data_IF_410409611549
#
_entry.id   IF_410409611549
#
_cell.length_a   1.000
_cell.length_b   1.000
_cell.length_c   1.000
_cell.angle_alpha   90.00
_cell.angle_beta   90.00
_cell.angle_gamma   90.00
#
_symmetry.space_group_name_H-M   'P 1'
#
loop_
_entity.id
_entity.type
_entity.pdbx_description
1 polymer ?
#
# COMPACT_ATOMS: atom_id res chain seq x y z
N UNK A 1 13.19 0.79 -6.27
CA UNK A 1 12.23 1.40 -4.92
C UNK A 1 10.98 1.49 -4.79
N UNK A 2 10.33 1.94 -6.12
CA UNK A 2 8.52 2.77 -5.82
C UNK A 2 7.51 0.83 -5.91
N UNK A 3 8.19 -0.14 -6.14
CA UNK A 3 7.24 -1.45 -5.67
C UNK A 3 7.93 -1.63 -4.06
N UNK A 4 9.02 -1.27 -3.28
CA UNK A 4 9.17 -0.88 -1.89
C UNK A 4 8.58 -0.54 -1.03
N UNK A 5 8.27 1.26 -1.67
CA UNK A 5 7.23 2.07 -1.39
C UNK A 5 6.15 1.53 -1.62
N UNK A 6 5.26 0.97 -2.00
CA UNK A 6 4.37 0.25 -2.12
C UNK A 6 4.22 -1.18 -1.33
N UNK A 7 5.26 -1.80 -1.02
CA UNK A 7 5.13 -2.54 0.07
C UNK A 7 4.92 -2.25 1.46
N UNK A 8 5.28 -0.65 1.66
CA UNK A 8 5.68 -0.29 3.19
C UNK A 8 3.98 0.40 3.08
N UNK A 9 3.02 0.38 2.45
CA UNK A 9 1.74 0.98 2.49
C UNK A 9 0.65 -0.14 3.01
N UNK A 10 1.30 -1.60 2.61
CA UNK A 10 0.54 -2.35 3.11
C UNK A 10 0.68 -3.14 4.28
N UNK A 11 1.54 -2.61 5.34
CA UNK A 11 1.64 -2.26 6.39
C UNK A 11 0.41 -1.77 7.38
N UNK A 12 -0.45 -0.38 6.67
CA UNK A 12 -1.44 -0.01 7.30
C UNK A 12 -2.46 -0.41 7.25
N UNK A 13 -2.90 -1.49 6.00
CA UNK A 13 -4.24 -2.34 6.00
C UNK A 13 -3.63 -3.47 6.97
N UNK A 14 -2.84 -3.89 7.50
CA UNK A 14 -2.39 -5.25 7.59
C UNK A 14 -2.49 -5.06 9.11
N UNK A 15 -1.84 -3.97 9.91
CA UNK A 15 -2.14 -3.70 11.10
C UNK A 15 -3.94 -3.34 11.55
N UNK A 16 -4.79 -2.62 10.61
CA UNK A 16 -5.97 -2.14 10.83
C UNK A 16 -6.60 -3.36 10.77
N UNK A 17 -6.22 -4.51 9.86
CA UNK A 17 -7.31 -6.07 9.78
C UNK A 17 -6.29 -6.90 10.87
N UNK A 18 -5.74 -6.71 11.72
CA UNK A 18 -5.42 -7.05 12.82
C UNK A 18 -6.11 -6.74 13.80
N UNK A 19 -6.01 -5.17 13.97
CA UNK A 19 -7.06 -4.81 14.93
C UNK A 19 -7.88 -5.10 14.99
N UNK A 20 -8.89 -5.15 13.90
CA UNK A 20 -9.93 -5.73 13.25
C UNK A 20 -10.60 -7.16 13.44
N UNK A 21 -9.24 -8.02 13.72
CA UNK A 21 -9.54 -9.20 13.94
C UNK A 21 -9.38 -9.27 15.44
N UNK A 22 -8.90 -8.37 16.19
CA UNK A 22 -8.57 -8.55 17.42
C UNK A 22 -10.25 -8.24 18.07
N UNK A 23 -10.86 -6.78 17.42
CA UNK A 23 -12.56 -6.83 17.95
C UNK A 23 -13.35 -7.55 17.81
N UNK A 24 -13.36 -8.30 16.46
CA UNK A 24 -14.14 -9.44 15.99
C UNK A 24 -14.20 -10.57 17.26
N UNK A 25 -12.63 -10.89 17.69
CA UNK A 25 -12.64 -11.85 18.84
C UNK A 25 -13.51 -11.83 20.04
N UNK A 26 -14.14 -10.08 20.42
CA UNK A 26 -14.67 -9.72 21.50
C UNK A 26 -16.00 -10.22 21.36
N UNK A 27 -16.82 -10.75 22.67
CA UNK A 27 -18.39 -11.20 22.48
C UNK A 27 -19.33 -10.68 22.12
N UNK A 28 -19.94 -10.44 21.29
CA UNK A 28 -21.25 -9.63 20.42
C UNK A 28 -21.63 -7.92 21.44
N UNK A 29 -21.54 -8.63 22.61
CA UNK A 29 -22.60 -7.76 23.39
C UNK A 29 -21.09 -7.01 24.27
N UNK A 30 -19.98 -7.01 24.02
CA UNK A 30 -19.16 -6.25 24.88
C UNK A 30 -18.50 -5.58 23.12
N UNK A 31 -18.97 -5.51 22.03
CA UNK A 31 -18.81 -4.88 20.75
C UNK A 31 -18.79 -3.59 20.50
N UNK A 32 -18.14 -2.48 21.43
CA UNK A 32 -18.52 -1.13 21.16
C UNK A 32 -17.88 -0.71 19.73
N UNK A 33 -18.67 -0.14 18.91
CA UNK A 33 -18.53 0.99 17.53
C UNK A 33 -18.23 2.46 18.41
N UNK A 34 -16.95 2.32 18.33
CA UNK A 34 -15.95 3.38 18.88
C UNK A 34 -15.19 4.23 17.90
N UNK A 35 -14.70 5.51 18.07
CA UNK A 35 -13.25 6.08 17.16
C UNK A 35 -12.56 5.08 16.87
N UNK A 36 -11.93 4.25 17.70
CA UNK A 36 -11.39 3.23 17.15
C UNK A 36 -11.50 2.37 16.23
N UNK A 37 -12.77 1.82 16.27
CA UNK A 37 -13.16 0.74 15.35
C UNK A 37 -13.41 1.28 13.66
N UNK A 38 -13.76 2.91 13.96
CA UNK A 38 -13.28 3.57 12.61
C UNK A 38 -11.94 3.87 12.03
N UNK A 39 -11.13 4.12 13.06
CA UNK A 39 -9.92 4.52 12.88
C UNK A 39 -9.15 2.76 11.94
N UNK A 40 -9.55 1.91 12.94
CA UNK A 40 -9.29 0.54 11.99
C UNK A 40 -9.49 0.31 10.69
N UNK A 41 -10.93 0.98 10.63
CA UNK A 41 -11.43 0.26 9.18
C UNK A 41 -10.96 1.77 8.00
N UNK A 42 -10.47 2.77 8.80
CA UNK A 42 -10.08 3.91 7.70
C UNK A 42 -8.62 3.29 7.31
N UNK A 43 -7.90 2.78 8.48
CA UNK A 43 -6.35 2.10 8.24
C UNK A 43 -6.31 1.14 6.63
N UNK A 44 -7.32 0.07 7.00
CA UNK A 44 -7.74 -1.04 5.91
C UNK A 44 -7.69 -0.32 4.77
N UNK A 45 -9.12 0.38 5.06
CA UNK A 45 -9.30 1.35 3.59
C UNK A 45 -8.73 1.93 2.98
N UNK A 46 -8.15 3.06 3.58
CA UNK A 46 -7.19 4.28 3.55
C UNK A 46 -6.06 3.69 2.47
N UNK A 47 -5.14 2.50 3.44
CA UNK A 47 -4.05 2.23 3.20
C UNK A 47 -4.63 1.21 1.48
N UNK A 48 -4.89 0.20 1.80
CA UNK A 48 -5.69 -0.60 0.47
C UNK A 48 -5.51 0.88 -0.87
N UNK A 49 -6.31 1.77 -0.64
CA UNK A 49 -6.40 2.89 -1.37
C UNK A 49 -5.00 3.34 -2.35
N UNK A 50 -4.31 4.06 -0.84
CA UNK A 50 -2.83 4.35 -1.19
C UNK A 50 -2.04 3.20 -1.92
N UNK A 51 -2.08 2.07 -1.63
CA UNK A 51 -1.23 1.11 -2.49
C UNK A 51 -1.75 0.70 -3.95
N UNK A 52 -2.93 0.97 -4.08
CA UNK A 52 -3.75 0.46 -5.30
C UNK A 52 -2.81 2.35 -6.15
N UNK A 53 -3.36 3.32 -5.70
CA UNK A 53 -2.43 4.35 -6.26
C UNK A 53 -1.32 4.31 -7.02
N UNK A 54 -0.47 3.80 -5.77
CA UNK A 54 0.87 4.02 -6.12
C UNK A 54 1.25 2.59 -7.28
N UNK A 55 0.53 1.72 -6.79
CA UNK A 55 0.89 0.66 -8.01
C UNK A 55 0.81 1.54 -8.74
N UNK A 56 -0.95 1.95 -9.47
CA UNK A 56 -0.75 2.12 -10.72
C UNK A 56 0.24 3.36 -11.34
N UNK A 57 0.40 4.03 -10.58
CA UNK A 57 1.34 5.22 -10.90
C UNK A 57 2.93 4.56 -11.11
N UNK A 58 3.10 3.56 -10.95
CA UNK A 58 4.51 2.89 -11.04
C UNK A 58 4.47 2.20 -12.00
N UNK A 59 3.15 1.25 -12.23
CA UNK A 59 3.04 0.74 -14.16
C UNK A 59 2.82 1.90 -14.82
N UNK A 60 2.57 3.14 -14.26
CA UNK A 60 2.37 3.97 -15.58
C UNK A 60 3.83 4.77 -15.92
N UNK A 61 4.64 4.66 -14.93
CA UNK A 61 6.40 5.14 -14.77
C UNK A 61 7.25 3.93 -15.11
N UNK A 62 6.77 2.71 -14.81
CA UNK A 62 7.65 1.50 -15.67
C UNK A 62 7.25 1.65 -16.97
N UNK A 63 5.92 1.73 -17.69
CA UNK A 63 5.57 1.65 -18.95
C UNK A 63 6.23 2.79 -19.61
N UNK A 64 6.10 4.05 -19.09
CA UNK A 64 6.89 5.07 -19.54
C UNK A 64 8.59 5.78 -19.70
N UNK A 65 8.92 4.71 -18.36
CA UNK A 65 10.64 4.52 -18.98
C UNK A 65 10.86 3.30 -19.92
N UNK A 66 11.46 3.99 -20.88
CA UNK A 66 12.01 2.54 -21.80
C UNK A 66 13.14 2.33 -22.06
N UNK A 67 13.38 1.26 -20.81
CA UNK A 67 14.53 0.20 -20.49
C UNK A 67 14.94 -0.32 -21.99
N UNK A 68 14.52 0.06 -23.13
CA UNK A 68 15.02 -0.11 -23.98
C UNK A 68 16.18 0.34 -24.67
N UNK A 69 16.54 1.12 -24.42
CA UNK A 69 18.66 1.90 -24.67
C UNK A 69 19.26 1.72 -23.25
N UNK A 70 18.84 1.37 -22.56
CA UNK A 70 19.69 0.88 -21.43
C UNK A 70 21.09 -0.20 -21.37
N UNK A 71 21.64 0.15 -21.70
CA UNK A 71 22.86 -1.11 -22.12
C UNK A 71 23.42 -0.72 -21.21
N UNK A 72 23.57 -1.77 -20.25
CA UNK A 72 24.80 -2.14 -19.06
C UNK A 72 26.14 -2.11 -19.37
N UNK A 73 26.46 -2.66 -20.43
CA UNK A 73 27.75 -2.26 -20.63
C UNK A 73 28.19 -0.75 -21.34
N UNK A 74 27.64 0.38 -21.80
CA UNK A 74 27.66 1.46 -22.39
C UNK A 74 27.32 2.36 -21.87
N UNK A 75 28.19 3.00 -21.12
CA UNK A 75 27.98 4.74 -20.07
C UNK A 75 27.86 5.67 -20.98
N UNK A 76 27.25 5.83 -22.54
CA UNK A 76 26.95 6.99 -22.99
C UNK A 76 25.45 7.48 -23.22
N UNK A 77 25.35 7.92 -21.76
CA UNK A 77 24.55 9.42 -22.12
C UNK A 77 24.71 10.38 -23.26
N UNK A 78 24.04 10.21 -24.42
CA UNK A 78 23.75 11.03 -25.37
C UNK A 78 21.78 12.37 -24.42
N UNK A 79 22.77 13.57 -24.15
CA UNK A 79 22.18 14.35 -23.78
C UNK A 79 21.33 15.72 -24.84
#
# INVERSE_FOLDING_TARGET
MIGLLGMFFLVFPAVGTWGMSKWLSIPSDDRQINAYFWIMLAFIVGGLLMFILLSIISVRVLKGTNFKNYDPDNPTLHW
#
